data_IF_577107264424
#
_entry.id   IF_577107264424
#
_cell.length_a   1.000
_cell.length_b   1.000
_cell.length_c   1.000
_cell.angle_alpha   90.00
_cell.angle_beta   90.00
_cell.angle_gamma   90.00
#
_symmetry.space_group_name_H-M   'P 1'
#
loop_
_entity.id
_entity.type
_entity.pdbx_description
1 polymer ?
#
# COMPACT_ATOMS: atom_id res chain seq x y z
N UNK A 1 10.59 12.40 -10.02
CA UNK A 1 10.50 10.78 -10.27
C UNK A 1 12.11 10.61 -10.28
N UNK A 2 12.76 10.05 -9.38
CA UNK A 2 14.31 9.30 -9.47
C UNK A 2 14.73 8.51 -9.49
N UNK A 3 15.60 7.85 -10.02
CA UNK A 3 16.52 6.52 -9.67
C UNK A 3 17.92 6.62 -9.24
N UNK A 4 17.60 4.98 -9.16
CA UNK A 4 19.67 5.20 -8.15
C UNK A 4 19.92 4.43 -9.66
N UNK A 5 20.90 5.43 -10.30
CA UNK A 5 21.71 5.03 -11.59
C UNK A 5 23.17 4.35 -10.99
N UNK A 6 23.52 4.63 -9.93
CA UNK A 6 24.32 3.78 -9.42
C UNK A 6 24.90 3.46 -8.43
N UNK A 7 24.80 2.57 -7.51
CA UNK A 7 25.50 2.29 -6.14
C UNK A 7 26.16 1.45 -6.43
N UNK A 8 27.43 1.48 -5.17
CA UNK A 8 28.68 0.18 -4.71
C UNK A 8 27.66 -0.88 -4.19
N UNK A 9 27.38 -2.15 -5.00
CA UNK A 9 27.19 -3.18 -4.72
C UNK A 9 27.84 -4.58 -4.20
N UNK A 10 27.70 -5.59 -3.58
CA UNK A 10 28.11 -6.67 -3.31
C UNK A 10 28.01 -7.53 -5.02
N UNK A 11 29.84 -8.14 -5.52
CA UNK A 11 29.68 -8.73 -6.71
C UNK A 11 28.27 -9.97 -6.53
N UNK A 12 28.35 -10.82 -5.44
CA UNK A 12 27.09 -11.89 -5.61
C UNK A 12 25.82 -11.16 -5.20
N UNK A 13 25.13 -10.11 -5.40
CA UNK A 13 24.37 -9.11 -5.23
C UNK A 13 23.14 -9.71 -6.19
N UNK A 14 22.19 -10.19 -6.17
CA UNK A 14 21.47 -11.13 -6.87
C UNK A 14 20.31 -10.30 -7.30
N UNK A 15 20.17 -10.14 -9.21
CA UNK A 15 19.67 -9.01 -10.18
C UNK A 15 18.46 -8.54 -9.17
N UNK A 16 17.72 -9.00 -9.41
CA UNK A 16 16.48 -8.84 -8.27
C UNK A 16 16.21 -8.18 -6.97
N UNK A 17 17.44 -8.65 -6.52
CA UNK A 17 18.06 -7.48 -4.70
C UNK A 17 18.17 -6.63 -5.28
N UNK A 18 18.69 -6.07 -6.16
CA UNK A 18 19.70 -5.02 -6.60
C UNK A 18 19.03 -3.05 -6.18
N UNK A 19 19.77 -2.62 -5.78
CA UNK A 19 19.21 -0.82 -5.65
C UNK A 19 19.49 -0.32 -6.87
N UNK A 20 20.41 -0.76 -7.76
CA UNK A 20 20.55 -0.37 -8.83
C UNK A 20 19.29 -0.32 -9.92
N UNK A 21 18.61 0.81 -10.08
CA UNK A 21 17.79 1.04 -11.46
C UNK A 21 16.27 1.20 -11.06
N UNK A 22 16.00 1.40 -9.20
CA UNK A 22 15.59 1.41 -8.58
C UNK A 22 14.76 2.90 -7.96
N UNK A 23 13.59 3.58 -7.34
CA UNK A 23 13.25 4.72 -6.94
C UNK A 23 14.26 5.19 -5.91
N UNK A 24 14.61 6.28 -6.28
CA UNK A 24 15.08 7.10 -4.87
C UNK A 24 14.13 6.90 -3.37
N UNK A 25 14.40 6.17 -2.66
CA UNK A 25 13.59 6.08 -1.14
C UNK A 25 13.73 4.41 -0.41
N UNK A 26 13.79 3.90 -2.13
CA UNK A 26 13.60 2.32 -1.68
C UNK A 26 15.19 1.46 -1.42
N UNK A 27 16.09 1.98 -0.81
CA UNK A 27 17.33 1.08 -0.73
C UNK A 27 17.14 0.62 0.26
N UNK A 28 16.04 0.48 1.59
CA UNK A 28 16.23 0.25 2.64
C UNK A 28 15.73 -1.29 3.01
N UNK A 29 16.43 -2.32 3.73
CA UNK A 29 16.03 -3.18 3.84
C UNK A 29 14.46 -3.76 4.13
N UNK A 30 13.29 -2.90 4.81
CA UNK A 30 12.11 -3.00 4.62
C UNK A 30 11.70 -2.97 3.40
N UNK A 31 12.17 -3.20 2.35
CA UNK A 31 11.82 -2.94 0.47
C UNK A 31 12.22 -4.20 -0.13
N UNK A 32 13.15 -4.93 0.46
CA UNK A 32 13.81 -6.17 0.47
C UNK A 32 12.66 -7.52 0.90
N UNK A 33 11.77 -7.76 -0.16
CA UNK A 33 10.30 -8.63 0.56
C UNK A 33 10.39 -9.86 -0.10
N UNK A 34 9.64 -11.07 0.23
CA UNK A 34 8.97 -12.52 -0.68
C UNK A 34 8.05 -11.85 -1.53
N UNK A 35 8.14 -11.88 -2.64
CA UNK A 35 6.74 -11.40 -3.98
C UNK A 35 5.80 -12.86 -3.04
N UNK A 36 4.71 -12.11 -2.93
CA UNK A 36 3.38 -13.05 -2.66
C UNK A 36 2.19 -13.17 -4.01
N UNK A 37 2.13 -14.73 -4.36
CA UNK A 37 1.40 -15.23 -5.27
C UNK A 37 -0.08 -15.50 -4.92
N UNK A 38 -0.29 -15.51 -3.44
CA UNK A 38 -1.78 -15.99 -3.34
C UNK A 38 -1.67 -16.59 -1.57
N UNK A 39 -2.38 -17.34 -1.67
CA UNK A 39 -2.65 -18.13 -0.63
C UNK A 39 -2.83 -19.59 -0.26
N UNK A 40 -2.07 -20.47 0.23
CA UNK A 40 -2.21 -21.63 -0.20
C UNK A 40 -3.82 -22.03 0.28
N UNK A 41 -4.33 -22.39 -0.27
CA UNK A 41 -5.80 -22.76 -0.52
C UNK A 41 -6.08 -24.25 0.06
N UNK A 42 -5.82 -25.18 0.03
CA UNK A 42 -5.48 -26.70 0.36
C UNK A 42 -4.10 -26.88 0.30
N UNK A 43 -4.22 -28.07 0.97
CA UNK A 43 -3.08 -29.19 1.10
C UNK A 43 -2.45 -29.58 0.00
N UNK A 44 -2.96 -30.44 -1.43
CA UNK A 44 -2.45 -30.34 -2.29
C UNK A 44 -1.62 -29.06 -3.07
N UNK A 45 -2.01 -28.32 -2.81
CA UNK A 45 -1.65 -26.81 -2.96
C UNK A 45 -0.52 -26.41 -2.39
N UNK A 46 -0.45 -26.72 -1.41
CA UNK A 46 0.68 -26.67 -0.67
C UNK A 46 1.77 -27.75 -0.91
N UNK A 47 1.84 -29.14 -0.91
CA UNK A 47 2.15 -29.66 -1.26
C UNK A 47 3.30 -29.67 -2.49
N UNK A 48 2.28 -28.97 -3.37
CA UNK A 48 2.70 -29.67 -4.78
C UNK A 48 4.05 -27.98 -5.44
N UNK A 49 3.73 -27.60 -4.42
CA UNK A 49 4.51 -25.66 -4.52
C UNK A 49 5.22 -25.56 -3.46
N UNK A 50 6.96 -24.87 -4.02
CA UNK A 50 7.64 -24.98 -2.86
C UNK A 50 7.55 -23.78 -1.28
N UNK A 51 7.77 -24.36 -0.59
CA UNK A 51 7.17 -23.51 1.15
C UNK A 51 8.37 -23.12 1.97
N UNK A 52 7.89 -22.70 2.80
CA UNK A 52 8.73 -22.80 3.72
C UNK A 52 8.87 -24.00 4.91
N UNK A 53 9.54 -24.07 5.31
CA UNK A 53 9.38 -25.83 6.00
C UNK A 53 8.20 -25.85 7.54
N UNK A 54 7.74 -24.59 7.89
CA UNK A 54 6.46 -24.54 8.91
C UNK A 54 5.21 -23.97 8.02
N UNK A 55 5.08 -23.84 7.13
CA UNK A 55 3.62 -22.82 6.39
C UNK A 55 3.08 -24.08 6.41
N UNK A 56 2.21 -23.71 5.76
CA UNK A 56 0.84 -24.49 6.31
C UNK A 56 -0.48 -24.06 5.26
N UNK A 57 -1.85 -24.90 5.26
CA UNK A 57 -2.49 -23.92 4.46
C UNK A 57 -3.40 -22.97 4.79
N UNK A 58 -3.60 -22.09 4.42
CA UNK A 58 -4.22 -20.82 4.98
C UNK A 58 -3.05 -19.86 4.93
N UNK A 59 -1.71 -19.84 5.06
CA UNK A 59 -0.66 -19.04 4.94
C UNK A 59 -0.03 -18.94 3.50
N UNK A 60 0.00 -17.38 3.40
CA UNK A 60 1.00 -16.87 2.39
C UNK A 60 1.32 -17.72 1.15
N UNK A 61 1.55 -17.80 0.31
CA UNK A 61 2.09 -18.44 -0.73
C UNK A 61 3.14 -17.44 -1.84
N UNK A 62 4.46 -17.43 -1.39
CA UNK A 62 5.84 -16.83 -2.02
C UNK A 62 5.98 -17.49 -3.13
N UNK A 63 6.91 -16.54 -3.83
CA UNK A 63 6.99 -17.07 -5.38
C UNK A 63 8.53 -17.29 -5.15
N UNK A 64 8.89 -19.07 -6.04
CA UNK A 64 10.11 -18.99 -6.39
C UNK A 64 10.63 -18.13 -7.12
N UNK A 65 11.63 -17.38 -6.97
CA UNK A 65 12.05 -16.20 -7.74
C UNK A 65 13.31 -16.97 -8.74
N UNK A 66 14.14 -17.95 -8.25
CA UNK A 66 15.75 -18.15 -8.57
C UNK A 66 15.19 -20.07 -9.32
N UNK A 67 13.92 -20.23 -9.23
CA UNK A 67 13.58 -21.64 -9.69
C UNK A 67 14.22 -22.98 -9.24
N UNK A 68 14.51 -22.87 -8.10
CA UNK A 68 15.49 -23.73 -7.51
C UNK A 68 14.68 -24.91 -6.24
N UNK A 69 13.19 -24.58 -6.03
CA UNK A 69 12.40 -25.09 -5.41
C UNK A 69 12.26 -25.32 -4.28
N UNK A 70 13.11 -24.13 -3.21
CA UNK A 70 13.22 -23.91 -2.29
C UNK A 70 12.57 -22.35 -2.09
N UNK A 71 12.00 -22.07 -0.80
CA UNK A 71 11.84 -20.73 -0.49
C UNK A 71 12.65 -20.31 0.43
N UNK A 72 13.74 -19.28 0.11
CA UNK A 72 14.45 -18.82 0.84
C UNK A 72 14.95 -17.16 0.65
N UNK A 73 16.37 -16.92 1.35
CA UNK A 73 16.73 -15.14 1.61
C UNK A 73 16.59 -14.77 -0.01
N UNK A 74 17.20 -15.82 -0.95
CA UNK A 74 17.52 -15.24 -2.58
C UNK A 74 16.26 -15.10 -3.20
N UNK A 75 14.81 -15.73 -2.70
CA UNK A 75 13.29 -15.45 -3.30
C UNK A 75 13.29 -13.76 -2.99
N UNK A 76 13.80 -13.41 -2.02
CA UNK A 76 13.37 -11.73 -1.68
C UNK A 76 13.72 -10.82 -2.97
N UNK A 77 12.82 -10.39 -3.20
CA UNK A 77 12.71 -9.01 -4.44
C UNK A 77 12.65 -8.39 -3.87
N UNK A 78 13.43 -7.08 -4.54
CA UNK A 78 13.30 -5.40 -3.78
C UNK A 78 12.25 -4.90 -4.86
N UNK A 79 11.34 -4.25 -3.91
CA UNK A 79 10.31 -3.90 -4.14
C UNK A 79 10.34 -2.68 -4.78
N UNK A 80 10.05 -2.04 -6.24
CA UNK A 80 10.38 -0.62 -6.90
C UNK A 80 8.52 -0.04 -6.28
N UNK A 81 8.54 0.20 -5.12
CA UNK A 81 7.20 1.03 -4.40
C UNK A 81 7.05 1.59 -3.85
N UNK A 82 7.25 2.74 -4.05
CA UNK A 82 7.78 4.06 -2.53
C UNK A 82 7.14 4.23 -1.47
N UNK A 83 7.43 4.13 -0.37
CA UNK A 83 6.03 4.88 0.64
C UNK A 83 5.75 6.89 0.76
N UNK A 84 6.82 7.03 -0.14
CA UNK A 84 6.61 8.64 -0.33
C UNK A 84 6.60 8.75 -1.80
N UNK A 85 5.24 9.25 -1.97
CA UNK A 85 4.68 9.71 -3.42
C UNK A 85 5.47 9.94 -4.28
N UNK A 86 5.70 9.81 -5.42
CA UNK A 86 6.80 10.05 -6.61
C UNK A 86 5.89 11.16 -7.10
N UNK A 87 4.75 11.24 -7.43
CA UNK A 87 3.69 12.16 -7.91
C UNK A 87 2.54 13.02 -6.81
N UNK A 88 2.51 14.13 -6.31
CA UNK A 88 1.29 15.28 -5.92
C UNK A 88 1.20 15.87 -6.95
N UNK A 89 -0.12 15.71 -6.97
CA UNK A 89 -0.94 17.24 -7.61
C UNK A 89 -1.96 17.89 -7.37
N UNK A 90 -2.47 18.63 -7.66
CA UNK A 90 -3.51 19.37 -7.07
C UNK A 90 -4.31 19.93 -8.00
N UNK A 91 -5.96 20.20 -8.52
CA UNK A 91 -6.55 20.65 -10.01
C UNK A 91 -7.60 21.62 -8.70
N UNK A 92 -7.43 22.74 -9.07
CA UNK A 92 -8.46 23.74 -8.46
C UNK A 92 -8.95 24.31 -9.73
N UNK A 93 -10.16 24.24 -9.45
CA UNK A 93 -11.68 24.65 -10.74
C UNK A 93 -12.45 25.48 -9.61
N UNK A 94 -12.49 26.68 -10.98
CA UNK A 94 -13.11 27.93 -9.94
C UNK A 94 -14.25 28.28 -10.28
N UNK A 95 -15.30 28.95 -10.94
CA UNK A 95 -16.55 29.20 -11.71
C UNK A 95 -17.57 30.37 -10.42
N UNK A 96 -17.76 31.50 -11.70
CA UNK A 96 -18.49 32.03 -11.24
C UNK A 96 -20.05 32.47 -11.98
N UNK A 97 -20.93 32.44 -11.81
CA UNK A 97 -22.43 32.92 -12.29
C UNK A 97 -23.31 33.46 -11.43
N UNK A 98 -23.32 34.85 -12.34
CA UNK A 98 -24.24 36.03 -11.70
C UNK A 98 -23.38 36.28 -10.12
N UNK A 99 -24.48 36.14 -9.07
CA UNK A 99 -23.81 36.46 -7.53
C UNK A 99 -23.18 34.87 -7.23
N UNK A 100 -23.29 34.16 -7.93
CA UNK A 100 -22.56 32.10 -7.28
C UNK A 100 -20.98 32.29 -7.53
N UNK A 101 -20.55 32.10 -6.60
CA UNK A 101 -19.21 31.59 -6.98
C UNK A 101 -18.50 30.17 -6.33
N UNK A 102 -18.18 29.48 -7.25
CA UNK A 102 -18.01 28.08 -6.77
C UNK A 102 -16.54 27.86 -6.93
N UNK A 103 -15.68 27.63 -5.59
CA UNK A 103 -14.51 26.91 -5.74
C UNK A 103 -14.49 25.72 -5.15
N UNK A 104 -12.72 24.39 -5.88
CA UNK A 104 -12.97 23.26 -5.62
C UNK A 104 -11.83 23.13 -5.87
N UNK A 105 -10.88 22.80 -4.45
CA UNK A 105 -9.60 22.57 -4.55
C UNK A 105 -9.72 20.87 -4.41
N UNK A 106 -9.27 19.83 -5.44
CA UNK A 106 -8.64 18.35 -5.28
C UNK A 106 -7.69 18.57 -5.34
N UNK A 107 -6.95 17.47 -4.34
CA UNK A 107 -5.58 16.94 -4.43
C UNK A 107 -5.61 15.58 -4.09
N UNK A 108 -4.20 15.16 -4.91
CA UNK A 108 -4.07 13.76 -5.09
C UNK A 108 -2.22 13.35 -5.07
N UNK A 109 -1.67 12.36 -4.55
CA UNK A 109 -0.78 11.79 -4.96
C UNK A 109 -0.81 10.61 -5.18
N UNK A 110 0.36 9.85 -6.91
CA UNK A 110 -0.01 8.98 -7.31
C UNK A 110 1.98 8.01 -7.01
N UNK A 111 1.99 7.06 -7.08
CA UNK A 111 2.98 5.85 -7.43
C UNK A 111 3.29 6.26 -5.62
N UNK A 112 2.35 5.53 -4.88
CA UNK A 112 2.90 5.53 -3.42
C UNK A 112 2.11 4.30 -2.83
N UNK A 113 2.92 3.73 -2.21
CA UNK A 113 2.38 2.51 -1.48
C UNK A 113 2.36 2.47 0.34
N UNK A 114 1.67 1.79 0.40
CA UNK A 114 1.70 1.50 2.13
C UNK A 114 1.61 0.08 2.06
N UNK A 115 2.74 -0.28 3.66
CA UNK A 115 2.80 -1.48 4.14
C UNK A 115 1.70 -1.75 5.26
N UNK A 116 0.66 -2.08 5.20
CA UNK A 116 -0.52 -1.95 6.16
C UNK A 116 -0.64 -3.85 6.55
N UNK A 117 0.05 -3.86 6.96
CA UNK A 117 -0.13 -5.21 8.22
C UNK A 117 -0.86 -5.15 9.28
N UNK A 118 -1.96 -5.96 9.02
CA UNK A 118 -3.03 -5.83 10.01
C UNK A 118 -3.29 -7.29 11.20
N UNK A 119 -1.91 -7.27 11.64
CA UNK A 119 -1.60 -7.74 13.40
C UNK A 119 -0.44 -7.30 13.59
N UNK A 120 -0.88 -6.99 14.74
CA UNK A 120 0.36 -6.02 15.61
C UNK A 120 1.01 -7.75 16.59
N UNK A 121 2.23 -7.11 17.11
CA UNK A 121 3.06 -7.87 17.59
C UNK A 121 2.55 -8.54 18.78
N UNK A 122 1.68 -8.18 18.96
CA UNK A 122 0.89 -8.96 20.48
C UNK A 122 -0.54 -9.80 19.82
N UNK A 123 -0.39 -11.29 20.28
CA UNK A 123 -1.02 -12.39 19.40
C UNK A 123 -2.57 -11.76 19.90
N UNK A 124 -3.65 -12.18 19.44
CA UNK A 124 -4.60 -12.10 19.17
C UNK A 124 -4.96 -10.21 18.45
N UNK A 125 -4.10 -9.12 18.80
CA UNK A 125 -4.18 -7.86 18.03
C UNK A 125 -4.52 -7.67 16.84
N UNK A 126 -5.59 -7.73 16.41
CA UNK A 126 -5.64 -7.67 14.27
C UNK A 126 -6.94 -7.08 14.27
N UNK A 127 -7.29 -5.96 13.17
CA UNK A 127 -8.29 -5.66 12.68
C UNK A 127 -9.31 -6.43 13.02
N UNK A 128 -10.76 -5.95 12.71
CA UNK A 128 -11.77 -6.86 12.64
C UNK A 128 -12.04 -7.26 11.12
N UNK A 129 -11.65 -6.38 9.90
CA UNK A 129 -11.82 -7.33 8.74
C UNK A 129 -10.78 -7.84 8.48
N UNK A 130 -10.01 -8.23 9.22
CA UNK A 130 -9.11 -9.06 9.15
C UNK A 130 -9.55 -10.54 9.74
N UNK A 131 -9.88 -10.38 10.85
CA UNK A 131 -10.22 -11.79 11.83
C UNK A 131 -11.47 -12.18 11.11
N UNK A 132 -12.52 -11.01 10.23
CA UNK A 132 -13.94 -11.48 9.70
C UNK A 132 -13.27 -12.45 8.12
N UNK A 133 -12.48 -11.48 7.47
CA UNK A 133 -12.14 -12.26 6.15
C UNK A 133 -11.13 -12.84 5.94
N UNK A 134 -10.07 -13.73 7.25
CA UNK A 134 -9.52 -14.78 7.14
C UNK A 134 -9.52 -15.89 6.78
N UNK A 135 -8.18 -16.70 6.08
CA UNK A 135 -8.72 -18.28 5.97
C UNK A 135 -8.90 -18.94 7.29
N UNK A 136 -10.00 -19.71 7.18
CA UNK A 136 -10.58 -21.16 7.83
C UNK A 136 -10.69 -21.88 7.02
N UNK A 137 -10.82 -23.11 7.52
CA UNK A 137 -11.82 -24.24 6.81
C UNK A 137 -12.89 -24.16 6.65
N UNK A 138 -13.60 -23.68 7.37
CA UNK A 138 -14.96 -23.18 7.09
C UNK A 138 -15.02 -21.61 5.85
N UNK A 139 -13.83 -20.57 5.81
CA UNK A 139 -13.60 -20.13 4.52
C UNK A 139 -12.22 -20.20 3.91
N UNK A 140 -12.02 -21.27 2.92
CA UNK A 140 -11.17 -21.70 2.27
C UNK A 140 -10.67 -20.13 0.73
N UNK A 141 -11.85 -19.36 0.41
CA UNK A 141 -11.20 -18.81 -0.68
C UNK A 141 -11.20 -17.62 0.21
N UNK A 142 -11.05 -17.67 1.60
CA UNK A 142 -10.87 -15.78 2.30
C UNK A 142 -9.56 -14.60 1.99
N UNK A 143 -9.66 -14.08 1.85
CA UNK A 143 -9.11 -12.87 1.55
C UNK A 143 -8.00 -12.25 2.08
N UNK A 144 -7.95 -12.99 3.28
CA UNK A 144 -6.67 -12.70 4.12
C UNK A 144 -6.15 -14.26 4.45
N UNK A 145 -4.54 -14.29 4.56
CA UNK A 145 -4.46 -15.68 5.16
C UNK A 145 -4.98 -15.87 6.67
N UNK A 146 -4.78 -17.23 6.88
CA UNK A 146 -4.59 -17.22 8.53
C UNK A 146 -4.19 -17.03 9.63
N UNK A 147 -4.57 -16.32 10.46
CA UNK A 147 -4.09 -16.42 11.83
C UNK A 147 -3.31 -17.46 12.89
N UNK A 148 -2.36 -17.27 13.84
CA UNK A 148 -2.19 -18.33 14.65
C UNK A 148 -0.93 -17.47 15.61
N UNK A 149 -0.76 -18.61 16.56
CA UNK A 149 0.06 -17.81 17.97
C UNK A 149 1.40 -18.32 17.39
N UNK A 150 2.16 -17.68 16.36
CA UNK A 150 3.14 -18.01 16.00
C UNK A 150 4.27 -16.83 15.59
N UNK A 151 5.46 -16.96 15.20
CA UNK A 151 5.94 -16.12 15.02
C UNK A 151 5.78 -15.81 12.95
N UNK A 152 5.69 -14.50 12.99
CA UNK A 152 4.87 -14.29 11.73
C UNK A 152 5.61 -14.11 10.63
N UNK A 153 6.40 -15.76 10.47
CA UNK A 153 6.41 -16.14 8.86
C UNK A 153 5.70 -16.26 7.86
N UNK A 154 4.39 -16.15 8.63
CA UNK A 154 3.16 -16.66 7.40
C UNK A 154 2.28 -14.85 7.10
N UNK A 155 2.32 -14.62 8.21
CA UNK A 155 1.82 -12.76 8.03
C UNK A 155 2.37 -11.97 7.72
N UNK A 156 3.48 -11.65 7.57
CA UNK A 156 4.41 -10.56 7.05
C UNK A 156 5.41 -9.80 7.99
N UNK A 157 5.55 -10.12 9.15
CA UNK A 157 6.42 -9.47 9.93
C UNK A 157 7.74 -10.09 9.98
N UNK A 158 8.61 -9.10 10.68
CA UNK A 158 9.95 -9.43 10.57
C UNK A 158 10.40 -9.37 9.74
N UNK A 159 11.47 -10.77 9.67
CA UNK A 159 11.90 -11.15 8.50
C UNK A 159 10.92 -12.03 7.13
N UNK A 160 10.01 -11.74 7.32
CA UNK A 160 8.68 -12.82 6.33
C UNK A 160 7.97 -11.18 5.49
N UNK A 161 8.75 -10.34 5.78
CA UNK A 161 7.43 -9.05 5.00
C UNK A 161 7.60 -9.60 3.95
N UNK A 162 6.32 -9.35 3.04
CA UNK A 162 5.92 -9.51 1.76
C UNK A 162 5.00 -8.88 1.30
N UNK A 163 4.61 -8.70 0.18
CA UNK A 163 4.28 -7.75 -0.76
C UNK A 163 2.58 -7.93 -0.67
N UNK A 164 1.98 -9.43 -0.16
CA UNK A 164 0.45 -9.02 0.38
C UNK A 164 0.15 -8.04 0.63
N UNK A 165 0.78 -7.70 1.95
CA UNK A 165 0.61 -6.32 2.86
C UNK A 165 0.76 -5.00 2.18
N UNK A 166 1.68 -4.88 0.56
CA UNK A 166 1.95 -3.81 0.54
C UNK A 166 0.78 -3.55 -0.72
N UNK A 167 0.42 -2.46 -0.30
CA UNK A 167 -1.47 -1.90 -0.89
C UNK A 167 -0.85 -0.49 -1.42
N UNK A 168 -1.65 -0.42 -2.50
CA UNK A 168 -1.56 1.06 -3.41
C UNK A 168 -2.41 2.37 -2.51
N UNK A 169 -1.80 3.08 -2.04
CA UNK A 169 -2.51 4.14 -1.32
C UNK A 169 -2.21 5.18 -2.17
N UNK A 170 -2.24 5.90 -3.64
CA UNK A 170 -2.59 6.41 -4.38
C UNK A 170 -3.84 6.64 -4.37
N UNK A 171 -4.35 8.40 -4.19
CA UNK A 171 -5.24 8.78 -4.27
C UNK A 171 -5.81 10.44 -4.66
N UNK A 172 -6.88 10.60 -5.05
CA UNK A 172 -7.57 11.42 -5.35
C UNK A 172 -8.82 12.58 -4.44
N UNK A 173 -8.86 13.25 -3.76
CA UNK A 173 -9.89 13.46 -2.54
C UNK A 173 -9.82 15.04 -2.97
N UNK A 174 -11.10 15.30 -2.91
CA UNK A 174 -11.70 17.00 -2.93
C UNK A 174 -11.47 17.45 -1.49
N UNK A 175 -10.45 17.96 -1.70
CA UNK A 175 -9.80 18.75 -0.24
C UNK A 175 -10.89 19.87 0.36
N UNK A 176 -11.00 20.90 -0.74
CA UNK A 176 -12.15 21.89 -0.30
C UNK A 176 -13.63 22.00 -1.27
N UNK A 177 -14.15 22.97 -1.15
CA UNK A 177 -15.03 22.63 -1.46
C UNK A 177 -16.00 24.44 -0.71
N UNK A 178 -16.25 25.67 -1.40
CA UNK A 178 -16.40 26.50 -1.39
C UNK A 178 -17.44 27.22 -1.98
N UNK A 179 -19.00 27.43 -1.67
CA UNK A 179 -19.52 27.94 -2.26
C UNK A 179 -20.33 29.32 -1.72
N UNK A 180 -19.89 30.39 -2.22
CA UNK A 180 -19.76 31.77 -1.90
C UNK A 180 -21.38 32.71 -2.78
N UNK A 181 -21.94 33.50 -2.36
CA UNK A 181 -23.00 34.29 -2.41
C UNK A 181 -22.92 35.64 -2.52
N UNK A 182 -22.32 36.28 -3.25
CA UNK A 182 -22.00 37.82 -3.31
C UNK A 182 -23.74 38.41 -3.37
N UNK A 183 -24.06 39.13 -1.72
CA UNK A 183 -25.25 39.65 -1.48
C UNK A 183 -25.38 40.97 -2.47
N UNK A 184 -26.38 41.51 -3.06
CA UNK A 184 -26.74 42.83 -3.50
C UNK A 184 -26.57 43.57 -3.11
N UNK A 185 -25.80 45.56 -3.40
CA UNK A 185 -25.88 46.16 -2.49
C UNK A 185 -27.19 47.21 -1.82
N UNK A 186 -28.04 46.74 -2.77
CA UNK A 186 -29.50 47.03 -2.96
C UNK A 186 -29.78 46.57 -1.54
N UNK A 187 -29.28 45.42 -1.06
CA UNK A 187 -30.00 44.87 0.14
C UNK A 187 -29.36 45.63 1.72
N UNK A 188 -28.45 46.34 1.83
CA UNK A 188 -27.69 46.76 2.61
C UNK A 188 -27.61 48.27 2.45
N UNK A 189 -29.04 49.52 1.63
CA UNK A 189 -29.05 50.45 1.33
C UNK A 189 -29.20 51.26 3.08
N UNK A 190 -28.56 52.08 3.52
CA UNK A 190 -29.05 52.78 4.81
C UNK A 190 -27.97 52.32 5.64
N UNK A 191 -27.37 51.00 5.92
CA UNK A 191 -26.46 50.71 6.64
C UNK A 191 -24.99 51.08 6.60
N UNK A 192 -24.32 50.95 7.25
CA UNK A 192 -22.95 50.50 7.14
C UNK A 192 -22.08 49.72 6.69
N UNK A 193 -22.81 49.24 6.38
CA UNK A 193 -22.40 47.48 5.63
C UNK A 193 -22.24 47.95 4.30
N UNK A 194 -20.97 47.57 3.71
CA UNK A 194 -20.31 47.60 2.28
C UNK A 194 -21.22 46.52 1.49
N UNK A 195 -20.83 45.66 2.27
CA UNK A 195 -21.33 44.43 1.32
C UNK A 195 -21.17 43.04 2.43
N UNK A 196 -21.62 42.09 1.66
CA UNK A 196 -21.17 40.57 2.49
C UNK A 196 -21.52 39.37 1.10
N UNK A 197 -20.45 38.59 1.27
CA UNK A 197 -20.23 37.53 0.83
C UNK A 197 -20.34 35.84 1.63
#
# INVERSE_FOLDING_TARGET
HGTIDYIDEPAETLEWQRRTGKTIGTQGSNYLMYESIGIFRTQDDLDSYPHLSDARVGDVKFRDVNGDKKIDGDDKVRMDKPAVPEIMYGINLGTTYKNWSLNMLWQGAARVWQYTFMEAGIIGNFTKDFYDNRWTEDNPNAKYPRTYNRDATVTGGGNYRNSFWLNNASYLRLKSIELAYNCPKSWFKGTPISGVR
#
